data_IF_299884239900
#
_entry.id   IF_299884239900
#
_cell.length_a   1.000
_cell.length_b   1.000
_cell.length_c   1.000
_cell.angle_alpha   90.00
_cell.angle_beta   90.00
_cell.angle_gamma   90.00
#
_symmetry.space_group_name_H-M   'P 1'
#
loop_
_entity.id
_entity.type
_entity.pdbx_description
1 polymer ?
#
# COMPACT_ATOMS: atom_id res chain seq x y z
N UNK A 1 16.05 -13.98 -17.57
CA UNK A 1 17.42 -13.28 -17.44
C UNK A 1 18.07 -14.10 -16.10
N UNK A 2 19.21 -14.80 -15.87
CA UNK A 2 19.87 -14.77 -14.83
C UNK A 2 20.50 -13.91 -13.85
N UNK A 3 20.19 -13.88 -12.37
CA UNK A 3 20.98 -13.01 -11.52
C UNK A 3 21.84 -13.89 -10.22
N UNK A 4 22.60 -13.48 -9.92
CA UNK A 4 22.94 -14.11 -8.76
C UNK A 4 23.23 -13.13 -7.61
N UNK A 5 22.74 -13.51 -6.46
CA UNK A 5 22.54 -12.61 -5.37
C UNK A 5 23.41 -13.24 -4.29
N UNK A 6 23.81 -13.29 -3.20
CA UNK A 6 24.74 -13.43 -2.21
C UNK A 6 24.09 -13.17 -0.91
N UNK A 7 23.35 -14.06 -0.28
CA UNK A 7 22.63 -13.56 0.78
C UNK A 7 23.15 -14.12 2.21
N UNK A 8 23.06 -13.68 3.65
CA UNK A 8 23.62 -13.89 4.68
C UNK A 8 22.93 -15.56 4.83
N UNK A 9 23.57 -16.16 5.48
CA UNK A 9 22.64 -17.28 5.82
C UNK A 9 21.49 -17.66 6.62
N UNK A 10 21.38 -16.61 7.25
CA UNK A 10 19.53 -16.11 7.83
C UNK A 10 18.53 -16.09 7.01
N UNK A 11 19.10 -14.83 6.36
CA UNK A 11 18.19 -14.44 4.86
C UNK A 11 17.99 -16.00 3.96
N UNK A 12 18.52 -16.78 3.78
CA UNK A 12 18.82 -17.70 3.01
C UNK A 12 17.81 -18.70 3.88
N UNK A 13 17.93 -19.01 4.91
CA UNK A 13 16.83 -20.23 5.95
C UNK A 13 15.75 -19.49 5.60
N UNK A 14 15.23 -17.80 6.23
CA UNK A 14 14.11 -17.17 5.83
C UNK A 14 13.67 -17.89 4.72
N UNK A 15 13.99 -17.77 3.51
CA UNK A 15 13.56 -17.72 2.17
C UNK A 15 13.01 -19.41 1.84
N UNK A 16 14.24 -20.26 2.17
CA UNK A 16 14.12 -21.39 2.14
C UNK A 16 13.09 -21.71 2.62
N UNK A 17 12.71 -21.43 4.26
CA UNK A 17 11.34 -21.79 5.16
C UNK A 17 9.82 -21.34 4.69
N UNK A 18 10.06 -20.46 3.95
CA UNK A 18 8.78 -19.68 3.00
C UNK A 18 8.36 -20.45 2.05
N UNK A 19 9.39 -20.75 1.34
CA UNK A 19 9.48 -21.71 0.02
C UNK A 19 9.21 -23.17 0.52
N UNK A 20 9.65 -23.36 1.22
CA UNK A 20 8.70 -25.00 2.19
C UNK A 20 7.31 -25.02 2.23
N UNK A 21 6.94 -23.73 3.09
CA UNK A 21 5.58 -23.98 3.41
C UNK A 21 4.92 -23.42 2.28
N UNK A 22 5.33 -22.92 1.37
CA UNK A 22 4.13 -22.15 0.07
C UNK A 22 4.19 -23.70 -0.35
N UNK A 23 5.28 -24.57 -0.92
CA UNK A 23 5.58 -25.70 -1.65
C UNK A 23 5.89 -25.13 -3.20
N UNK A 24 6.40 -23.93 -2.96
CA UNK A 24 7.06 -23.44 -4.07
C UNK A 24 8.91 -23.29 -4.22
N UNK A 25 9.19 -23.06 -5.21
CA UNK A 25 10.56 -23.18 -5.77
C UNK A 25 10.96 -21.72 -5.03
N UNK A 26 12.66 -22.01 -4.31
CA UNK A 26 12.64 -21.02 -3.59
C UNK A 26 12.97 -19.63 -4.81
N UNK A 27 13.23 -20.22 -5.95
CA UNK A 27 13.80 -19.26 -6.89
C UNK A 27 12.95 -18.09 -7.33
N UNK A 28 11.14 -18.81 -7.42
CA UNK A 28 10.17 -18.56 -7.78
C UNK A 28 9.55 -17.04 -6.25
N UNK A 29 9.86 -17.69 -5.23
CA UNK A 29 9.02 -16.96 -3.77
C UNK A 29 10.53 -15.97 -4.15
N UNK A 30 11.37 -16.26 -4.32
CA UNK A 30 12.19 -14.94 -3.98
C UNK A 30 12.26 -13.95 -5.17
N UNK A 31 11.79 -14.45 -6.27
CA UNK A 31 11.39 -13.25 -7.75
C UNK A 31 9.89 -13.10 -7.18
N UNK A 32 8.80 -13.16 -6.70
CA UNK A 32 7.70 -12.65 -6.26
C UNK A 32 8.00 -11.41 -4.86
N UNK A 33 8.62 -12.03 -4.30
CA UNK A 33 9.20 -11.08 -2.87
C UNK A 33 10.03 -9.71 -3.81
N UNK A 34 10.84 -10.02 -4.22
CA UNK A 34 11.19 -8.78 -5.49
C UNK A 34 9.89 -7.69 -6.36
N UNK A 35 9.51 -8.69 -7.10
CA UNK A 35 8.56 -7.76 -7.71
C UNK A 35 7.05 -6.77 -6.51
N UNK A 36 7.25 -7.65 -5.41
CA UNK A 36 6.80 -6.79 -4.46
C UNK A 36 7.27 -5.49 -3.71
N UNK A 37 8.54 -5.89 -3.47
CA UNK A 37 9.37 -4.85 -2.95
C UNK A 37 9.07 -3.76 -3.94
N UNK A 38 9.43 -4.07 -5.65
CA UNK A 38 9.75 -3.01 -6.56
C UNK A 38 8.60 -2.30 -6.38
N UNK A 39 7.09 -2.92 -6.56
CA UNK A 39 5.89 -2.55 -6.54
C UNK A 39 5.50 -1.41 -5.54
N UNK A 40 5.87 -1.77 -4.30
CA UNK A 40 5.40 -0.91 -3.45
C UNK A 40 6.33 0.49 -3.69
N UNK A 41 7.44 0.67 -4.61
CA UNK A 41 7.77 1.60 -4.91
C UNK A 41 7.44 2.57 -6.04
N UNK A 42 6.31 2.19 -6.64
CA UNK A 42 5.57 2.84 -7.64
C UNK A 42 5.01 3.93 -6.58
N UNK A 43 4.47 5.36 -7.60
CA UNK A 43 4.14 6.10 -6.80
C UNK A 43 2.80 6.18 -5.89
N UNK A 44 1.99 5.48 -6.49
CA UNK A 44 0.81 5.41 -5.86
C UNK A 44 0.31 4.62 -4.20
N UNK A 45 1.43 4.36 -3.53
CA UNK A 45 1.92 3.98 -2.53
C UNK A 45 2.78 5.27 -1.58
N UNK A 46 3.09 6.34 -2.41
CA UNK A 46 3.43 7.70 -1.16
C UNK A 46 2.24 8.71 -1.65
N UNK A 47 1.73 8.89 -2.66
CA UNK A 47 0.42 9.48 -2.95
C UNK A 47 -0.89 8.94 -1.73
N UNK A 48 -0.89 7.56 -1.41
CA UNK A 48 -2.00 7.48 -0.51
C UNK A 48 -1.40 7.58 1.05
N UNK A 49 -0.32 7.33 0.97
CA UNK A 49 0.26 7.62 2.62
C UNK A 49 0.52 9.33 2.94
N UNK A 50 0.46 10.34 1.66
CA UNK A 50 0.32 11.43 1.85
C UNK A 50 -1.33 11.83 2.49
N UNK A 51 -1.64 10.99 1.46
CA UNK A 51 -3.35 11.40 1.79
C UNK A 51 -3.72 11.01 3.09
N UNK A 52 -3.53 9.85 3.53
CA UNK A 52 -3.97 9.72 4.75
C UNK A 52 -2.73 10.33 6.04
N UNK A 53 -1.80 10.52 5.75
CA UNK A 53 -1.36 11.77 6.34
C UNK A 53 -1.96 13.06 6.88
N UNK A 54 -2.21 13.32 5.73
CA UNK A 54 -2.99 14.81 5.77
C UNK A 54 -4.50 14.75 6.17
N UNK A 55 -5.08 13.27 5.80
CA UNK A 55 -6.38 13.60 6.63
C UNK A 55 -6.34 13.58 8.13
N UNK A 56 -5.76 12.94 8.69
CA UNK A 56 -4.85 12.79 9.95
C UNK A 56 -4.52 14.31 10.62
N UNK A 57 -3.72 15.04 10.05
CA UNK A 57 -3.23 16.10 10.63
C UNK A 57 -4.81 17.16 10.29
N UNK A 58 -5.44 17.00 9.42
CA UNK A 58 -6.94 17.86 8.91
C UNK A 58 -7.78 17.56 10.18
N UNK A 59 -7.67 16.01 10.93
CA UNK A 59 -8.51 16.04 11.61
C UNK A 59 -7.98 16.34 13.47
N UNK A 60 -6.73 15.95 13.43
CA UNK A 60 -6.52 17.14 14.71
C UNK A 60 -6.56 18.32 14.88
N UNK A 61 -6.25 19.18 13.44
CA UNK A 61 -6.58 20.63 13.29
C UNK A 61 -8.25 20.78 13.60
N UNK A 62 -8.98 20.00 13.70
CA UNK A 62 -10.17 20.48 13.90
C UNK A 62 -11.07 20.46 12.63
N UNK A 63 -9.97 20.15 11.29
CA UNK A 63 -10.99 20.43 9.96
C UNK A 63 -11.40 18.74 9.60
N UNK A 64 -12.85 18.44 10.02
CA UNK A 64 -13.51 17.46 9.76
C UNK A 64 -14.87 18.16 9.76
N UNK A 65 -15.84 17.66 8.77
CA UNK A 65 -17.08 17.95 8.98
C UNK A 65 -17.80 16.84 8.99
N UNK A 66 -19.37 16.75 9.46
CA UNK A 66 -20.68 15.62 9.08
C UNK A 66 -20.60 15.22 7.95
N UNK A 67 -21.38 14.08 7.98
CA UNK A 67 -20.98 13.27 7.02
C UNK A 67 -22.56 14.74 6.24
N UNK A 68 -23.42 14.70 7.15
CA UNK A 68 -24.75 15.74 6.64
C UNK A 68 -24.08 17.14 5.25
N UNK A 69 -23.15 17.65 6.66
CA UNK A 69 -22.65 18.89 5.59
C UNK A 69 -21.81 18.33 4.83
N UNK A 70 -21.10 17.46 4.89
CA UNK A 70 -20.51 16.79 3.46
C UNK A 70 -21.38 16.67 2.32
N UNK A 71 -22.31 15.98 2.33
CA UNK A 71 -23.44 15.27 1.23
C UNK A 71 -23.90 16.66 0.83
N UNK A 72 -24.44 17.63 1.71
CA UNK A 72 -24.56 18.79 1.22
C UNK A 72 -24.15 19.89 0.20
N UNK A 73 -22.73 19.93 0.81
CA UNK A 73 -21.70 20.23 -0.20
C UNK A 73 -21.57 20.08 -1.51
N UNK A 74 -21.39 18.89 -1.48
CA UNK A 74 -21.54 17.54 -2.81
C UNK A 74 -22.44 18.02 -3.90
N UNK A 75 -23.71 17.86 -3.25
CA UNK A 75 -25.15 18.22 -3.73
C UNK A 75 -24.99 19.43 -4.59
N UNK A 76 -24.21 20.59 -3.63
CA UNK A 76 -24.65 21.69 -4.16
C UNK A 76 -23.37 22.19 -5.57
N UNK A 77 -22.10 21.44 -5.41
CA UNK A 77 -20.84 21.40 -6.65
C UNK A 77 -21.57 20.62 -7.51
N UNK A 78 -22.18 19.42 -7.60
CA UNK A 78 -22.29 18.71 -8.64
C UNK A 78 -23.88 19.33 -9.20
N UNK A 79 -24.65 20.40 -8.48
CA UNK A 79 -26.37 20.23 -8.80
C UNK A 79 -27.49 19.36 -8.57
N UNK A 80 -26.47 18.45 -7.49
CA UNK A 80 -27.51 17.61 -7.50
C UNK A 80 -28.92 16.88 -6.17
N UNK A 81 -29.96 16.63 -6.98
CA UNK A 81 -31.08 16.62 -6.10
C UNK A 81 -31.01 16.73 -4.39
N UNK A 82 -31.56 17.28 -4.05
CA UNK A 82 -31.83 17.40 -2.42
C UNK A 82 -32.36 16.24 -1.47
N UNK A 83 -32.81 15.47 -0.80
CA UNK A 83 -33.36 14.47 -0.52
C UNK A 83 -34.45 15.53 0.49
#
# INVERSE_FOLDING_TARGET
MTIAISLSPEIEALLREKADRQGQDISVVAAQLLTLILASETPDSQEDIQAIQQGLDDFDCGRFCSFDEFAESQRRKYNLPGN
#
